data_IF_358277709467
#
_entry.id   IF_358277709467
#
_cell.length_a   1.000
_cell.length_b   1.000
_cell.length_c   1.000
_cell.angle_alpha   90.00
_cell.angle_beta   90.00
_cell.angle_gamma   90.00
#
_symmetry.space_group_name_H-M   'P 1'
#
loop_
_entity.id
_entity.type
_entity.pdbx_description
1 polymer ?
#
# COMPACT_ATOMS: atom_id res chain seq x y z
N UNK A 1 18.18 7.86 7.60
CA UNK A 1 16.66 8.29 7.53
C UNK A 1 16.54 6.96 6.46
N UNK A 2 15.48 7.33 6.42
CA UNK A 2 14.47 5.70 5.58
C UNK A 2 12.94 5.57 6.37
N UNK A 3 12.26 6.64 6.96
CA UNK A 3 11.58 6.60 7.41
C UNK A 3 10.43 8.03 6.31
N UNK A 4 9.61 7.72 5.24
CA UNK A 4 8.75 8.43 5.40
C UNK A 4 7.72 9.13 6.51
N UNK A 5 6.81 9.83 6.04
CA UNK A 5 5.58 10.55 6.74
C UNK A 5 4.60 9.29 6.52
N UNK A 6 4.86 8.61 6.19
CA UNK A 6 4.13 7.19 6.62
C UNK A 6 5.07 6.32 7.15
N UNK A 7 5.42 6.36 7.73
CA UNK A 7 6.60 5.56 8.31
C UNK A 7 7.22 4.14 7.82
N UNK A 8 6.87 3.97 6.44
CA UNK A 8 7.65 3.05 5.87
C UNK A 8 8.77 3.14 5.33
N UNK A 9 9.58 1.68 5.39
CA UNK A 9 10.97 2.01 5.31
C UNK A 9 11.74 2.71 3.63
N UNK A 10 12.29 3.25 3.24
CA UNK A 10 12.28 3.82 2.36
C UNK A 10 12.67 2.81 1.28
N UNK A 11 13.41 1.98 1.36
CA UNK A 11 13.46 0.88 0.54
C UNK A 11 12.06 0.23 -0.14
N UNK A 12 11.48 -0.10 1.04
CA UNK A 12 9.85 -0.66 0.38
C UNK A 12 8.97 0.08 -0.35
N UNK A 13 9.06 1.19 0.12
CA UNK A 13 7.90 2.25 -0.82
C UNK A 13 8.96 2.04 -2.35
N UNK A 14 10.27 2.40 -2.54
CA UNK A 14 10.41 1.96 -3.96
C UNK A 14 10.25 0.77 -4.59
N UNK A 15 10.24 0.19 -3.95
CA UNK A 15 9.76 -1.53 -4.56
C UNK A 15 8.21 -1.71 -4.78
N UNK A 16 7.65 -1.08 -3.96
CA UNK A 16 6.11 -0.58 -4.02
C UNK A 16 5.81 -0.02 -5.68
N UNK A 17 6.82 1.14 -5.00
CA UNK A 17 6.95 1.91 -6.70
C UNK A 17 6.89 1.35 -7.97
N UNK A 18 8.13 0.63 -8.14
CA UNK A 18 8.76 -0.37 -8.86
C UNK A 18 7.02 -1.24 -9.77
N UNK A 19 7.29 -2.26 -8.79
CA UNK A 19 5.87 -3.30 -8.91
C UNK A 19 4.58 -2.50 -9.16
N UNK A 20 3.81 -1.42 -9.04
CA UNK A 20 2.99 -0.31 -9.48
C UNK A 20 3.74 0.09 -11.33
N UNK A 21 4.28 0.53 -11.07
CA UNK A 21 4.41 0.79 -12.64
C UNK A 21 4.71 -0.75 -13.41
N UNK A 22 5.19 -1.82 -13.35
CA UNK A 22 4.95 -3.05 -13.94
C UNK A 22 3.81 -3.51 -13.80
N UNK A 23 3.19 -3.38 -13.08
CA UNK A 23 1.65 -3.98 -13.83
C UNK A 23 0.76 -2.90 -13.69
N UNK A 24 0.98 -1.97 -13.80
CA UNK A 24 0.31 -0.99 -14.69
C UNK A 24 -0.55 -0.41 -13.62
N UNK A 25 -0.85 -0.06 -11.78
CA UNK A 25 -1.51 0.20 -10.95
C UNK A 25 -1.74 1.42 -11.35
N UNK A 26 -3.43 2.14 -11.22
CA UNK A 26 -3.49 3.79 -11.09
C UNK A 26 -2.96 4.39 -9.73
N UNK A 27 -3.13 3.74 -8.82
CA UNK A 27 -3.45 4.61 -7.17
C UNK A 27 -2.92 2.83 -6.15
N UNK A 28 -1.83 3.74 -5.34
CA UNK A 28 -2.08 2.66 -4.12
C UNK A 28 -2.20 3.88 -2.90
N UNK A 29 -2.76 3.37 -1.48
CA UNK A 29 -3.15 4.43 -0.64
C UNK A 29 -2.28 3.17 0.41
N UNK A 30 -1.67 3.88 1.50
CA UNK A 30 -1.31 3.68 2.51
C UNK A 30 -2.43 3.63 3.72
N UNK A 31 -2.96 2.72 4.23
CA UNK A 31 -4.36 3.10 5.40
C UNK A 31 -4.10 2.34 6.41
N UNK A 32 -4.68 1.82 7.65
CA UNK A 32 -4.58 1.48 8.91
C UNK A 32 -3.16 2.10 10.06
N UNK A 33 -2.86 1.21 10.57
CA UNK A 33 -2.23 1.83 11.76
C UNK A 33 -0.92 3.50 11.30
N UNK A 34 -0.14 2.70 10.20
CA UNK A 34 0.59 3.65 9.90
C UNK A 34 0.24 4.93 9.41
N UNK A 35 -0.96 4.80 8.43
CA UNK A 35 -1.31 6.09 8.25
C UNK A 35 -1.56 6.54 9.14
N UNK A 36 -2.34 6.26 10.48
CA UNK A 36 -2.79 6.83 11.04
C UNK A 36 -1.84 7.58 12.72
N UNK A 37 -0.66 7.08 12.12
CA UNK A 37 0.51 7.55 13.02
C UNK A 37 0.86 6.69 14.33
N UNK A 38 0.01 5.47 14.78
CA UNK A 38 -0.21 5.05 15.80
C UNK A 38 0.65 3.27 15.51
N UNK A 39 1.31 3.30 14.21
CA UNK A 39 1.74 2.12 14.13
C UNK A 39 3.12 1.71 15.04
N UNK A 40 3.52 0.33 15.78
CA UNK A 40 4.36 -0.02 15.95
C UNK A 40 5.34 -0.68 14.84
N UNK A 41 6.60 -0.91 15.06
CA UNK A 41 7.95 -1.06 14.56
C UNK A 41 7.67 -1.78 13.71
N UNK A 42 6.83 -2.90 13.81
CA UNK A 42 6.41 -3.93 13.49
C UNK A 42 4.93 -4.29 13.12
N UNK A 43 4.60 -3.31 12.76
CA UNK A 43 2.81 -3.00 12.59
C UNK A 43 2.68 -2.74 10.95
N UNK A 44 1.70 -4.08 10.66
CA UNK A 44 1.09 -4.33 9.45
C UNK A 44 1.34 -2.94 8.40
N UNK A 45 1.34 -3.89 6.94
CA UNK A 45 1.65 -2.73 5.99
C UNK A 45 0.12 -3.03 5.32
N UNK A 46 -0.69 -1.78 5.87
CA UNK A 46 -2.01 -1.97 4.84
C UNK A 46 -2.02 -1.03 3.98
N UNK A 47 -1.95 -1.94 2.77
CA UNK A 47 -2.44 -0.85 1.21
C UNK A 47 -3.32 -1.08 0.72
N UNK A 48 -3.94 -0.50 -0.38
CA UNK A 48 -5.00 -0.37 -1.06
C UNK A 48 -4.75 -0.03 -2.05
N UNK A 49 -5.14 -0.78 -3.49
CA UNK A 49 -4.52 -1.27 -5.01
C UNK A 49 -5.47 -0.67 -5.89
N UNK A 50 -5.44 0.67 -6.67
CA UNK A 50 -6.88 0.81 -7.61
C UNK A 50 -5.98 0.47 -8.84
N UNK A 51 -6.53 -0.08 -9.69
CA UNK A 51 -6.46 -0.66 -11.32
C UNK A 51 -5.35 -1.58 -11.34
N UNK A 52 -4.97 -1.73 -12.74
CA UNK A 52 -3.89 -2.20 -12.61
C UNK A 52 -4.47 -4.23 -13.02
N UNK A 53 -2.91 -4.79 -12.99
CA UNK A 53 -3.06 -5.76 -13.05
C UNK A 53 -2.85 -6.33 -11.27
N UNK A 54 -4.32 -6.66 -10.86
CA UNK A 54 -4.06 -6.46 -9.27
C UNK A 54 -3.18 -8.30 -8.90
N UNK A 55 -3.76 -8.62 -9.27
CA UNK A 55 -3.17 -10.39 -8.75
C UNK A 55 -1.55 -10.18 -8.93
N UNK A 56 -1.36 -9.73 -10.04
CA UNK A 56 0.49 -9.73 -10.29
C UNK A 56 0.90 -8.88 -9.54
N UNK A 57 0.29 -8.03 -9.33
CA UNK A 57 1.20 -6.92 -7.93
C UNK A 57 1.24 -7.58 -6.83
N UNK A 58 -0.01 -8.15 -6.33
CA UNK A 58 -0.10 -9.01 -4.99
C UNK A 58 0.99 -10.49 -4.91
N UNK A 59 1.28 -11.00 -5.92
CA UNK A 59 2.24 -11.92 -6.20
C UNK A 59 3.40 -11.08 -6.17
N UNK A 60 3.81 -10.26 -6.63
CA UNK A 60 5.47 -10.14 -6.46
C UNK A 60 5.61 -9.23 -5.15
N UNK A 61 4.47 -8.20 -4.53
CA UNK A 61 4.87 -7.68 -3.25
C UNK A 61 4.89 -9.03 -2.30
N UNK A 62 4.05 -9.99 -2.12
CA UNK A 62 4.27 -10.84 -1.38
C UNK A 62 5.24 -11.84 -1.11
N UNK A 63 6.35 -12.05 -2.61
CA UNK A 63 7.10 -12.74 -2.63
C UNK A 63 8.58 -12.20 -2.98
N UNK A 64 8.64 -10.92 -3.55
CA UNK A 64 10.36 -10.13 -3.92
C UNK A 64 10.00 -9.21 -3.43
N UNK A 65 9.01 -8.15 -2.46
CA UNK A 65 9.20 -7.28 -1.39
C UNK A 65 10.57 -7.75 -0.19
N UNK A 66 11.98 -7.34 -0.36
CA UNK A 66 12.33 -7.62 1.55
C UNK A 66 12.04 -6.89 2.29
N UNK A 67 11.00 -7.65 2.77
CA UNK A 67 11.07 -6.61 4.99
C UNK A 67 10.20 -8.09 5.64
N UNK A 68 10.27 -7.89 6.58
CA UNK A 68 9.87 -8.85 7.82
C UNK A 68 8.73 -8.22 8.38
N UNK A 69 8.48 -7.31 7.41
CA UNK A 69 6.53 -6.96 7.99
C UNK A 69 5.56 -7.22 6.63
N UNK A 70 4.89 -7.88 7.61
CA UNK A 70 3.33 -8.23 6.74
C UNK A 70 2.79 -7.32 6.03
N UNK A 71 2.43 -7.50 4.98
CA UNK A 71 1.59 -7.04 4.38
C UNK A 71 -0.24 -7.53 3.97
N UNK A 72 -1.12 -6.08 4.06
CA UNK A 72 -2.36 -6.90 4.01
C UNK A 72 -2.75 -5.76 2.52
N UNK A 73 -3.49 -6.36 1.69
CA UNK A 73 -3.17 -5.87 0.03
C UNK A 73 -4.89 -5.95 -0.08
N UNK A 74 -5.34 -4.60 -0.61
CA UNK A 74 -7.03 -4.44 -0.79
C UNK A 74 -6.80 -4.34 -2.20
N UNK A 75 -7.72 -4.63 -2.95
CA UNK A 75 -8.47 -4.53 -4.17
C UNK A 75 -9.31 -3.38 -4.04
N UNK A 76 -9.33 -2.16 -4.75
CA UNK A 76 -10.07 -1.06 -4.53
C UNK A 76 -11.24 -1.55 -5.66
N UNK A 77 -10.92 -2.28 -6.33
CA UNK A 77 -11.96 -2.58 -7.61
C UNK A 77 -12.71 -3.69 -7.14
N UNK A 78 -12.51 -4.43 -6.13
CA UNK A 78 -13.62 -5.43 -5.30
C UNK A 78 -14.13 -4.40 -4.51
N UNK A 79 -15.50 -5.30 -4.24
CA UNK A 79 -16.21 -4.29 -3.45
C UNK A 79 -15.76 -4.68 -1.88
N UNK A 80 -15.88 -3.12 -1.27
CA UNK A 80 -15.26 -3.46 0.26
C UNK A 80 -16.15 -2.81 1.12
N UNK A 81 -15.93 -3.44 2.44
CA UNK A 81 -17.03 -2.51 3.57
C UNK A 81 -17.07 -1.13 3.57
N UNK A 82 -18.14 -0.75 3.82
CA UNK A 82 -18.17 1.05 4.06
C UNK A 82 -17.48 1.09 5.46
N UNK A 83 -17.28 0.24 6.37
CA UNK A 83 -16.08 0.77 7.14
C UNK A 83 -15.14 1.08 6.65
N UNK A 84 -14.42 0.26 6.05
CA UNK A 84 -13.11 -0.26 5.37
C UNK A 84 -13.18 1.44 4.59
N UNK A 85 -14.27 1.48 3.67
CA UNK A 85 -14.03 2.01 2.81
C UNK A 85 -14.12 4.01 3.44
N UNK A 86 -14.69 4.23 4.67
CA UNK A 86 -14.36 5.11 5.46
C UNK A 86 -13.47 5.13 5.75
N UNK A 87 -12.92 4.40 6.96
CA UNK A 87 -11.20 4.21 7.06
C UNK A 87 -10.20 4.70 6.02
N UNK A 88 -10.28 4.30 4.66
CA UNK A 88 -9.52 4.93 3.90
C UNK A 88 -9.68 6.07 3.50
N UNK A 89 -11.03 6.86 3.46
CA UNK A 89 -11.29 8.10 2.92
C UNK A 89 -10.47 9.14 4.10
N UNK A 90 -10.30 9.12 5.14
CA UNK A 90 -10.35 9.26 6.23
C UNK A 90 -9.32 9.34 7.08
N UNK A 91 -8.38 8.28 6.41
CA UNK A 91 -6.95 8.19 7.33
C UNK A 91 -5.56 8.12 5.94
N UNK A 92 -6.55 7.67 4.88
CA UNK A 92 -5.33 7.31 3.76
C UNK A 92 -4.39 8.29 2.97
N UNK A 93 -3.38 7.65 2.95
CA UNK A 93 -2.10 8.54 2.55
C UNK A 93 -2.17 7.87 1.19
N UNK A 94 -2.14 8.61 0.10
CA UNK A 94 -1.97 8.53 -0.91
C UNK A 94 -0.41 8.36 -1.36
N UNK A 95 0.58 7.56 -1.50
CA UNK A 95 2.07 7.19 -1.74
C UNK A 95 2.44 6.66 -3.31
N UNK A 96 1.37 6.75 -4.22
CA UNK A 96 1.58 5.84 -5.43
C UNK A 96 0.22 6.18 -6.53
N UNK A 97 0.39 7.64 -7.36
CA UNK A 97 -0.62 7.63 -8.54
C UNK A 97 0.00 8.12 -9.59
N UNK A 98 -0.30 6.85 -10.76
CA UNK A 98 0.22 7.65 -12.25
C UNK A 98 -0.03 8.46 -12.83
N UNK A 99 0.96 8.98 -13.41
CA UNK A 99 1.11 10.23 -14.39
C UNK A 99 0.20 9.95 -15.23
N UNK A 100 -0.54 10.58 -15.73
CA UNK A 100 -1.35 10.87 -16.88
C UNK A 100 -0.73 12.07 -18.13
#
# INVERSE_FOLDING_TARGET
MGATEYNLPQRVLEDITVFAQKYNVDKIIVFGSRAKGIHRERSDIDIAVLGGDFDGFYCDIKENVWTLLMFDIIDLSERISDELQAEIEKYGVTIYEKAR
#
